data_IF_308405447334
#
_entry.id   IF_308405447334
#
_cell.length_a   1.000
_cell.length_b   1.000
_cell.length_c   1.000
_cell.angle_alpha   90.00
_cell.angle_beta   90.00
_cell.angle_gamma   90.00
#
_symmetry.space_group_name_H-M   'P 1'
#
loop_
_entity.id
_entity.type
_entity.pdbx_description
1 polymer ?
#
# COMPACT_ATOMS: atom_id res chain seq x y z
N UNK A 1 7.33 -1.66 24.98
CA UNK A 1 7.29 -1.85 23.44
C UNK A 1 6.35 -1.05 23.09
N UNK A 2 6.45 0.50 22.13
CA UNK A 2 5.65 0.98 22.05
C UNK A 2 4.34 0.59 21.50
N UNK A 3 3.02 0.32 21.91
CA UNK A 3 2.55 0.12 20.94
C UNK A 3 2.04 0.94 19.67
N UNK A 4 2.38 0.52 18.43
CA UNK A 4 2.48 0.86 17.51
C UNK A 4 0.87 1.76 17.30
N UNK A 5 0.98 2.71 17.66
CA UNK A 5 -0.51 3.09 17.52
C UNK A 5 -1.24 3.65 15.83
N UNK A 6 -2.48 2.36 16.42
CA UNK A 6 -2.85 2.42 14.73
C UNK A 6 -3.95 3.93 14.69
N UNK A 7 -3.22 4.58 13.45
CA UNK A 7 -4.26 5.64 13.03
C UNK A 7 -5.60 5.78 12.04
N UNK A 8 -6.25 5.98 11.82
CA UNK A 8 -7.31 6.24 10.89
C UNK A 8 -6.67 7.05 9.83
N UNK A 9 -6.56 6.20 8.56
CA UNK A 9 -6.39 7.26 7.14
C UNK A 9 -8.02 7.34 6.78
N UNK A 10 -8.56 8.79 6.69
CA UNK A 10 -9.33 9.34 6.32
C UNK A 10 -8.99 10.13 5.01
N UNK A 11 -9.44 9.41 3.92
CA UNK A 11 -9.08 9.70 2.72
C UNK A 11 -10.56 9.49 1.56
N UNK A 12 -10.29 11.19 0.47
CA UNK A 12 -10.86 11.07 -0.58
C UNK A 12 -9.96 10.73 -2.08
N UNK A 13 -11.20 10.05 -2.55
CA UNK A 13 -9.89 9.85 -3.91
C UNK A 13 -11.28 10.00 -5.08
N UNK A 14 -10.68 9.85 -6.16
CA UNK A 14 -11.36 9.81 -7.23
C UNK A 14 -12.19 8.45 -7.89
N UNK A 15 -13.05 8.20 -8.14
CA UNK A 15 -14.06 6.84 -8.72
C UNK A 15 -12.47 6.07 -9.48
N UNK A 16 -12.24 6.40 -10.22
CA UNK A 16 -10.75 5.55 -11.04
C UNK A 16 -9.88 5.04 -10.20
N UNK A 17 -9.07 6.17 -9.22
CA UNK A 17 -8.73 5.64 -8.15
C UNK A 17 -9.17 4.46 -7.52
N UNK A 18 -10.41 4.73 -6.73
CA UNK A 18 -10.94 3.24 -6.14
C UNK A 18 -10.93 1.90 -6.87
N UNK A 19 -11.31 2.09 -8.32
CA UNK A 19 -11.16 0.80 -9.06
C UNK A 19 -10.12 0.58 -9.09
N UNK A 20 -9.02 0.99 -9.57
CA UNK A 20 -7.65 0.36 -9.47
C UNK A 20 -7.09 -0.06 -8.43
N UNK A 21 -7.75 0.59 -7.07
CA UNK A 21 -7.50 -0.26 -5.91
C UNK A 21 -8.32 -1.76 -5.67
N UNK A 22 -9.51 -2.01 -6.36
CA UNK A 22 -10.00 -2.90 -6.32
C UNK A 22 -9.59 -4.14 -7.14
N UNK A 23 -9.05 -3.74 -8.59
CA UNK A 23 -8.70 -3.97 -9.70
C UNK A 23 -7.06 -4.77 -8.80
N UNK A 24 -6.38 -4.18 -7.91
CA UNK A 24 -5.33 -4.54 -7.32
C UNK A 24 -5.41 -5.87 -5.92
N UNK A 25 -6.51 -5.61 -5.17
CA UNK A 25 -6.96 -6.72 -4.58
C UNK A 25 -7.38 -7.93 -5.04
N UNK A 26 -8.59 -7.34 -6.10
CA UNK A 26 -8.75 -9.30 -6.87
C UNK A 26 -7.30 -10.23 -7.10
N UNK A 27 -6.53 -9.07 -7.84
CA UNK A 27 -5.05 -9.55 -8.03
C UNK A 27 -3.98 -10.21 -7.05
N UNK A 28 -4.36 -9.08 -5.95
CA UNK A 28 -3.66 -10.20 -5.01
C UNK A 28 -4.64 -11.50 -4.46
N UNK A 29 -5.91 -11.22 -4.16
CA UNK A 29 -6.74 -12.41 -3.53
C UNK A 29 -7.02 -13.93 -4.83
N UNK A 30 -6.53 -13.58 -6.07
CA UNK A 30 -6.28 -14.45 -6.99
C UNK A 30 -4.93 -15.45 -6.70
N UNK A 31 -3.85 -14.41 -6.25
CA UNK A 31 -2.69 -15.24 -6.26
C UNK A 31 -2.38 -15.64 -4.79
N UNK A 32 -3.19 -15.44 -3.70
CA UNK A 32 -2.82 -15.43 -2.32
C UNK A 32 -3.77 -16.98 -2.04
N UNK A 33 -3.11 -17.98 -1.71
CA UNK A 33 -3.63 -19.64 -1.24
C UNK A 33 -4.87 -19.69 -0.16
N UNK A 34 -4.53 -18.60 1.03
CA UNK A 34 -5.31 -18.54 2.09
C UNK A 34 -5.98 -17.49 2.25
N UNK A 35 -7.32 -17.14 3.06
CA UNK A 35 -7.77 -15.63 3.49
C UNK A 35 -8.48 -14.74 2.52
N UNK A 36 -9.02 -13.84 3.16
CA UNK A 36 -9.45 -12.80 2.64
C UNK A 36 -8.64 -11.59 2.47
N UNK A 37 -8.38 -11.17 1.14
CA UNK A 37 -7.46 -9.75 1.46
C UNK A 37 -8.42 -8.48 1.33
N UNK A 38 -8.00 -7.80 2.43
CA UNK A 38 -8.83 -6.44 2.36
C UNK A 38 -8.13 -5.01 1.87
N UNK A 39 -8.92 -4.51 1.21
CA UNK A 39 -8.32 -3.30 0.88
C UNK A 39 -7.65 -2.27 1.43
N UNK A 40 -7.82 -2.26 2.63
CA UNK A 40 -6.63 -1.54 3.73
C UNK A 40 -5.71 -2.09 3.94
N UNK A 41 -5.46 -3.46 3.80
CA UNK A 41 -4.42 -4.09 4.09
C UNK A 41 -3.58 -3.77 2.63
N UNK A 42 -3.59 -3.96 1.56
CA UNK A 42 -3.73 -3.87 0.11
C UNK A 42 -3.02 -2.28 0.39
N UNK A 43 -3.73 -1.27 0.28
CA UNK A 43 -3.77 -0.16 0.15
C UNK A 43 -2.03 0.32 1.27
N UNK A 44 -2.10 -0.04 2.79
CA UNK A 44 -1.06 -0.63 3.34
C UNK A 44 0.45 -0.80 2.55
N UNK A 45 0.22 -1.87 2.38
CA UNK A 45 1.05 -2.34 1.42
C UNK A 45 1.99 -1.96 0.22
N UNK A 46 0.99 -1.27 -0.36
CA UNK A 46 1.21 -0.22 -1.96
C UNK A 46 2.23 0.87 -1.00
N UNK A 47 1.59 1.18 -0.01
CA UNK A 47 2.06 2.74 0.75
C UNK A 47 3.76 2.06 0.70
N UNK A 48 4.06 1.28 1.64
CA UNK A 48 4.92 1.00 2.24
C UNK A 48 5.96 0.62 0.87
N UNK A 49 5.38 -0.16 0.12
CA UNK A 49 6.30 -0.17 -1.23
C UNK A 49 6.64 1.23 -2.15
N UNK A 50 5.86 1.78 -1.87
CA UNK A 50 6.22 3.53 -2.57
C UNK A 50 7.35 4.00 -1.86
N UNK A 51 6.96 4.01 -0.91
CA UNK A 51 7.84 4.82 0.01
C UNK A 51 9.52 4.16 0.38
N UNK A 52 9.43 2.83 0.54
CA UNK A 52 10.59 2.14 0.51
C UNK A 52 11.23 1.96 -1.22
N UNK A 53 10.65 2.65 -2.48
CA UNK A 53 11.46 2.69 -3.17
C UNK A 53 12.00 3.94 -3.70
N UNK A 54 10.82 5.22 -2.99
CA UNK A 54 11.16 6.57 -2.56
C UNK A 54 12.87 6.96 -1.96
N UNK A 55 13.02 5.76 -0.96
CA UNK A 55 13.83 5.98 -0.29
C UNK A 55 15.08 5.16 -0.91
N UNK A 56 14.97 4.25 -1.98
CA UNK A 56 16.19 3.85 -3.06
C UNK A 56 16.85 4.97 -3.85
N UNK A 57 15.37 5.61 -4.45
CA UNK A 57 16.05 6.49 -5.43
C UNK A 57 16.85 7.88 -4.54
N UNK A 58 16.13 8.32 -3.23
CA UNK A 58 17.03 9.87 -2.68
C UNK A 58 18.04 8.96 -2.24
N UNK A 59 18.45 7.88 -1.84
CA UNK A 59 19.98 7.01 -1.76
C UNK A 59 20.83 7.45 -2.45
N UNK A 60 20.28 6.80 -3.71
CA UNK A 60 20.76 6.72 -5.16
C UNK A 60 21.57 8.33 -5.37
N UNK A 61 20.65 9.75 -5.31
CA UNK A 61 20.69 11.20 -5.78
C UNK A 61 21.29 11.69 -5.02
N UNK A 62 21.97 10.90 -3.31
CA UNK A 62 22.66 11.77 -2.37
C UNK A 62 24.30 11.23 -2.61
N UNK A 63 24.53 9.99 -3.19
CA UNK A 63 25.91 9.48 -3.32
C UNK A 63 26.59 9.83 -5.14
N UNK A 64 25.67 10.66 -5.57
CA UNK A 64 26.65 11.28 -7.01
C UNK A 64 26.49 13.24 -6.42
#
# INVERSE_FOLDING_TARGET
MPEQQRVQLNLRVTKETIQKLDEIVEYYQKNTKFGRVYKGDVLVDIIDKAHASMLKQSRFNKQY
#
